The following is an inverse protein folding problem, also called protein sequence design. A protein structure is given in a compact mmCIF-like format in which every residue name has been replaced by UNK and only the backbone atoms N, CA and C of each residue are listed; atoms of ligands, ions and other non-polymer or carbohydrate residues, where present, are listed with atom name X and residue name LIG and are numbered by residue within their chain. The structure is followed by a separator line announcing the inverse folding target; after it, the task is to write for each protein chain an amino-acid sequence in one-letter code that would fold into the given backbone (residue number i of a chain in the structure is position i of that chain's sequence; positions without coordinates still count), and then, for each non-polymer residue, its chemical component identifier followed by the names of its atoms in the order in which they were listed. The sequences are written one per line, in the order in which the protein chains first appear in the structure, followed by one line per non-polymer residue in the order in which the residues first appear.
data_IF_607714402350
#
_entry.id   IF_607714402350
#
_cell.length_a   1.000
_cell.length_b   1.000
_cell.length_c   1.000
_cell.angle_alpha   90.00
_cell.angle_beta   90.00
_cell.angle_gamma   90.00
#
_symmetry.space_group_name_H-M   'P 1'
#
loop_
_entity.id
_entity.type
_entity.pdbx_description
1 polymer ?
#
# COMPACT_ATOMS: atom_id res chain seq x y z
N UNK A 1 52.01 32.10 -5.65
CA UNK A 1 51.96 30.92 -4.72
C UNK A 1 51.10 31.14 -3.76
N UNK A 2 49.81 31.10 -4.21
CA UNK A 2 48.86 30.72 -2.56
C UNK A 2 47.38 29.85 -3.60
N UNK A 3 47.54 28.83 -3.74
CA UNK A 3 46.24 27.86 -3.74
C UNK A 3 45.87 27.64 -2.90
N UNK A 4 44.58 27.13 -2.67
CA UNK A 4 44.20 26.01 -1.92
C UNK A 4 42.94 27.18 -0.67
N UNK A 5 41.75 27.22 -1.11
CA UNK A 5 40.63 26.82 0.16
C UNK A 5 39.59 27.38 -0.77
N UNK A 6 39.05 26.05 -1.90
CA UNK A 6 37.79 26.61 -2.03
C UNK A 6 37.41 24.74 -2.49
N UNK A 7 36.73 24.28 -2.47
CA UNK A 7 36.18 23.08 -2.11
C UNK A 7 35.86 22.35 -0.64
N UNK A 8 35.37 22.46 0.03
CA UNK A 8 34.90 21.12 0.95
C UNK A 8 33.34 21.79 1.33
N UNK A 9 32.06 21.81 0.34
CA UNK A 9 30.78 21.73 0.43
C UNK A 9 30.57 20.80 -0.39
N UNK A 10 30.85 20.21 -0.19
CA UNK A 10 30.10 18.32 -1.00
C UNK A 10 28.84 18.54 -0.12
N UNK A 11 27.91 18.90 -1.31
CA UNK A 11 26.86 18.36 -0.95
C UNK A 11 26.34 17.61 -0.73
N UNK A 12 25.75 16.80 0.86
CA UNK A 12 25.18 15.97 1.17
C UNK A 12 23.99 15.88 0.90
N UNK A 13 24.19 15.26 -0.32
CA UNK A 13 22.34 15.10 -0.65
C UNK A 13 21.73 13.82 0.07
N UNK A 14 21.06 14.64 1.28
CA UNK A 14 19.97 13.12 1.83
C UNK A 14 18.98 12.90 0.77
N UNK A 15 19.83 11.82 0.25
CA UNK A 15 18.76 11.26 -0.87
C UNK A 15 17.45 10.63 0.26
N UNK A 16 15.99 11.48 0.56
CA UNK A 16 15.19 10.78 0.94
C UNK A 16 14.69 10.24 -0.45
N UNK A 17 15.11 8.60 0.39
CA UNK A 17 14.63 7.42 -0.58
C UNK A 17 13.43 7.18 -0.82
N UNK A 18 12.68 7.88 -1.64
CA UNK A 18 11.58 7.20 -1.87
C UNK A 18 11.44 5.67 -1.51
N UNK A 19 10.98 5.12 -0.52
CA UNK A 19 10.88 3.22 -0.63
C UNK A 19 9.66 2.70 -1.33
N UNK A 20 10.41 2.15 -2.40
CA UNK A 20 9.07 1.50 -3.61
C UNK A 20 9.73 0.08 -3.68
N UNK A 21 8.27 -0.56 -3.27
CA UNK A 21 8.51 -1.96 -3.12
C UNK A 21 7.53 -2.59 -4.73
N UNK A 22 8.06 -4.08 -5.78
CA UNK A 22 6.82 -4.39 -6.60
C UNK A 22 6.56 -5.63 -5.26
N UNK A 23 5.46 -5.87 -5.54
CA UNK A 23 4.41 -6.56 -4.90
C UNK A 23 3.66 -7.74 -5.67
N UNK A 24 3.74 -9.25 -5.77
CA UNK A 24 2.81 -9.74 -6.38
C UNK A 24 2.15 -11.17 -5.69
N UNK A 25 1.54 -11.67 -6.05
CA UNK A 25 1.07 -12.87 -5.34
C UNK A 25 -0.31 -12.80 -3.97
N UNK A 26 -0.06 -11.57 -4.16
CA UNK A 26 -1.56 -11.25 -2.81
C UNK A 26 -2.96 -12.24 -2.73
N UNK A 27 -2.82 -13.21 -1.50
CA UNK A 27 -3.77 -14.07 -2.19
C UNK A 27 -3.99 -14.22 -0.12
N UNK A 28 -4.99 -14.92 0.10
CA UNK A 28 -5.59 -15.00 1.71
C UNK A 28 -7.11 -15.53 2.04
N UNK A 29 -7.26 -14.53 2.78
CA UNK A 29 -8.60 -15.02 2.73
C UNK A 29 -9.88 -13.40 3.18
N UNK A 30 -10.77 -13.65 2.37
CA UNK A 30 -12.11 -12.56 2.76
C UNK A 30 -13.03 -12.84 3.55
N UNK A 31 -14.28 -12.73 4.27
CA UNK A 31 -15.41 -12.58 4.32
C UNK A 31 -16.18 -11.43 4.12
N UNK A 32 -17.59 -11.85 3.81
CA UNK A 32 -18.16 -11.27 3.18
C UNK A 32 -20.13 -11.59 4.19
N UNK A 33 -20.53 -9.96 4.36
CA UNK A 33 -21.58 -10.37 4.41
C UNK A 33 -22.78 -11.09 3.91
N UNK A 34 -22.95 -11.44 2.71
CA UNK A 34 -23.79 -12.27 2.09
C UNK A 34 -23.18 -13.34 2.64
N UNK A 35 -22.16 -14.11 3.01
CA UNK A 35 -22.33 -15.48 3.33
C UNK A 35 -22.35 -15.67 4.82
N UNK A 36 -22.56 -14.74 5.94
CA UNK A 36 -22.70 -15.10 7.13
C UNK A 36 -20.96 -14.36 8.11
N UNK A 37 -20.41 -13.70 6.49
CA UNK A 37 -19.11 -13.89 6.85
C UNK A 37 -17.87 -14.76 7.23
N UNK A 38 -18.47 -15.84 6.97
CA UNK A 38 -17.26 -17.09 6.44
C UNK A 38 -16.49 -16.82 5.75
N UNK A 39 -15.13 -17.33 6.66
CA UNK A 39 -13.87 -16.78 5.67
C UNK A 39 -13.40 -17.91 4.69
N UNK A 40 -13.58 -17.17 3.24
CA UNK A 40 -13.04 -17.96 1.96
C UNK A 40 -11.79 -17.66 1.26
N UNK A 41 -11.25 -18.38 0.35
CA UNK A 41 -10.21 -17.93 -0.19
C UNK A 41 -10.06 -16.89 -1.29
N UNK A 42 -9.32 -15.82 -0.88
CA UNK A 42 -9.75 -14.71 -2.04
C UNK A 42 -8.25 -14.06 -2.39
N UNK A 43 -8.33 -13.03 -3.18
CA UNK A 43 -6.70 -12.37 -4.09
C UNK A 43 -7.31 -11.04 -4.45
N UNK A 44 -5.95 -10.29 -4.48
CA UNK A 44 -6.52 -9.30 -4.99
C UNK A 44 -6.05 -9.10 -6.64
N UNK A 45 -6.64 -8.54 -7.68
CA UNK A 45 -6.55 -9.01 -8.86
C UNK A 45 -4.85 -9.20 -9.55
N UNK A 46 -4.61 -9.97 -10.76
CA UNK A 46 -3.17 -10.30 -10.83
C UNK A 46 -2.77 -8.95 -11.53
N UNK A 47 -1.59 -8.69 -11.36
CA UNK A 47 -0.45 -8.12 -11.94
C UNK A 47 0.83 -7.70 -10.57
N UNK A 48 1.45 -6.80 -10.90
CA UNK A 48 2.78 -5.96 -10.27
C UNK A 48 1.82 -5.24 -9.64
N UNK A 49 1.87 -4.81 -8.23
CA UNK A 49 1.62 -3.60 -7.49
C UNK A 49 2.67 -2.85 -7.12
N UNK A 50 2.65 -1.97 -7.69
CA UNK A 50 4.29 -0.56 -7.24
C UNK A 50 3.36 0.07 -6.11
N UNK A 51 4.09 -0.34 -4.81
CA UNK A 51 3.79 0.58 -3.33
C UNK A 51 5.02 1.46 -3.19
N UNK A 52 4.94 2.83 -3.38
CA UNK A 52 5.52 3.58 -3.23
C UNK A 52 5.86 4.39 -1.93
N UNK A 53 6.27 4.66 -0.85
CA UNK A 53 6.06 4.98 0.78
C UNK A 53 7.23 6.17 0.90
N UNK A 54 7.18 7.39 0.86
CA UNK A 54 7.98 8.70 0.93
C UNK A 54 6.95 9.83 2.13
N UNK A 55 7.79 10.54 2.20
CA UNK A 55 7.14 11.72 2.79
C UNK A 55 6.90 12.53 2.46
N UNK A 56 4.88 12.88 1.79
CA UNK A 56 3.87 13.76 1.23
C UNK A 56 4.16 12.64 -0.25
N UNK A 57 4.64 11.21 -0.61
CA UNK A 57 4.11 10.96 -1.70
C UNK A 57 3.57 9.04 -1.57
N UNK A 58 2.87 9.07 -1.37
CA UNK A 58 2.13 7.72 -1.31
C UNK A 58 1.92 7.37 -2.56
N UNK A 59 1.69 6.25 -3.34
CA UNK A 59 1.23 5.33 -4.48
C UNK A 59 1.21 4.32 -4.47
N UNK A 60 0.25 3.71 -5.05
CA UNK A 60 -0.46 2.39 -4.91
C UNK A 60 -0.63 1.98 -6.44
N UNK A 61 0.15 1.32 -7.23
CA UNK A 61 -0.18 1.18 -8.74
C UNK A 61 -0.48 -0.41 -9.37
N UNK A 62 -1.25 -0.75 -9.41
CA UNK A 62 -1.63 -2.05 -10.16
C UNK A 62 -1.26 -2.14 -11.63
N UNK A 63 -0.45 -2.75 -12.48
CA UNK A 63 -0.45 -2.46 -13.95
C UNK A 63 -0.29 -1.37 -14.25
N UNK A 64 0.64 -0.36 -13.83
CA UNK A 64 0.03 1.25 -14.03
C UNK A 64 -1.23 1.82 -13.74
N UNK A 65 -2.14 1.56 -13.40
CA UNK A 65 -3.20 2.01 -12.90
C UNK A 65 -3.25 2.60 -11.32
N UNK A 66 -3.69 3.90 -11.03
CA UNK A 66 -4.14 3.98 -9.19
C UNK A 66 -4.54 2.72 -8.55
N UNK A 67 -4.59 2.60 -7.59
CA UNK A 67 -4.85 1.68 -7.52
C UNK A 67 -5.75 1.83 -6.13
N UNK A 68 -6.80 2.15 -5.25
CA UNK A 68 -8.24 3.04 -4.53
C UNK A 68 -8.17 4.22 -5.18
N UNK A 69 -8.67 4.35 -6.21
CA UNK A 69 -8.63 5.86 -6.43
C UNK A 69 -9.54 6.19 -5.82
N UNK A 70 -9.67 7.42 -5.50
CA UNK A 70 -10.81 8.35 -4.50
C UNK A 70 -9.99 8.00 -2.84
N UNK A 71 -9.08 6.95 -2.49
CA UNK A 71 -8.88 6.91 -1.24
C UNK A 71 -7.46 7.65 -1.05
N UNK A 72 -7.78 8.23 0.37
CA UNK A 72 -6.56 8.86 0.74
C UNK A 72 -5.50 7.75 2.12
N UNK A 73 -4.06 7.51 1.33
CA UNK A 73 -3.27 7.13 1.92
C UNK A 73 -2.48 8.00 2.65
N UNK A 74 -2.42 7.77 4.61
CA UNK A 74 -1.32 7.91 4.84
C UNK A 74 -0.40 7.39 5.62
N UNK A 75 1.27 7.88 5.78
CA UNK A 75 2.35 6.47 6.13
C UNK A 75 2.03 6.71 7.71
N UNK A 76 1.84 5.18 8.24
CA UNK A 76 2.15 4.98 9.35
C UNK A 76 3.50 4.48 10.73
N UNK A 77 3.98 4.34 8.99
CA UNK A 77 5.68 3.99 9.33
C UNK A 77 6.41 4.29 8.17
N UNK A 78 7.76 3.84 7.94
CA UNK A 78 8.31 3.91 6.39
C UNK A 78 8.51 3.00 5.63
N UNK A 79 7.63 1.43 6.07
CA UNK A 79 7.16 0.50 5.46
C UNK A 79 6.01 0.03 5.51
N UNK A 80 4.76 1.09 6.61
CA UNK A 80 3.39 0.33 6.40
C UNK A 80 2.61 1.82 5.95
N UNK A 81 1.33 1.98 5.24
CA UNK A 81 0.33 3.17 5.35
C UNK A 81 -0.91 2.42 5.47
N UNK A 82 -1.43 3.14 5.38
CA UNK A 82 -3.40 3.26 5.84
C UNK A 82 -3.61 4.16 4.75
N UNK A 83 -4.68 3.26 3.98
CA UNK A 83 -5.88 3.91 3.24
C UNK A 83 -7.27 3.93 3.86
N UNK A 84 -7.10 5.53 3.95
CA UNK A 84 -9.27 5.72 4.26
C UNK A 84 -9.90 6.14 2.50
N UNK A 85 -11.24 5.71 2.75
CA UNK A 85 -11.85 6.21 1.56
C UNK A 85 -13.41 6.54 2.38
N UNK A 86 -13.97 7.41 2.64
CA UNK A 86 -15.37 8.00 2.80
C UNK A 86 -16.52 8.61 1.76
N UNK A 87 -16.40 8.04 0.75
CA UNK A 87 -16.96 8.80 -0.44
C UNK A 87 -18.32 8.17 -0.35
N UNK A 88 -19.35 8.53 -0.93
CA UNK A 88 -21.13 8.47 -1.23
C UNK A 88 -21.43 7.32 -0.01
N UNK A 89 -21.41 7.01 1.18
CA UNK A 89 -21.62 6.20 2.38
C UNK A 89 -20.86 4.62 2.48
N UNK A 90 -20.07 4.67 1.58
CA UNK A 90 -19.38 3.65 2.07
C UNK A 90 -18.15 3.99 2.50
N UNK A 91 -17.38 3.02 3.28
CA UNK A 91 -16.51 3.08 4.03
C UNK A 91 -15.37 2.30 3.63
N UNK A 92 -14.15 2.55 3.41
CA UNK A 92 -13.22 1.59 2.89
C UNK A 92 -11.64 1.84 3.62
N UNK A 93 -11.47 0.57 4.77
CA UNK A 93 -10.34 1.05 5.23
C UNK A 93 -9.22 -0.40 4.46
N UNK A 94 -8.15 0.21 4.13
CA UNK A 94 -6.65 -0.37 3.48
C UNK A 94 -5.52 -0.50 5.03
N UNK A 95 -4.99 -1.00 4.95
CA UNK A 95 -3.99 -1.25 5.68
C UNK A 95 -3.08 -2.23 4.91
N UNK A 96 -1.36 -1.34 4.46
CA UNK A 96 -0.35 -2.16 3.32
C UNK A 96 0.77 -2.18 4.69
N UNK A 97 1.20 -3.53 5.12
CA UNK A 97 3.08 -3.56 5.53
C UNK A 97 3.79 -4.19 4.99
N UNK A 98 5.13 -3.67 4.75
CA UNK A 98 6.17 -4.46 3.83
C UNK A 98 7.32 -4.86 5.16
N UNK A 99 6.94 -6.45 5.95
CA UNK A 99 7.97 -7.22 6.33
C UNK A 99 9.31 -7.03 5.86
N UNK A 100 10.06 -7.31 7.04
CA UNK A 100 11.81 -7.45 7.05
C UNK A 100 11.78 -9.25 5.63
N UNK A 101 10.90 -10.12 5.59
CA UNK A 101 10.98 -11.14 5.36
C UNK A 101 10.50 -11.13 4.04
N UNK A 102 10.12 -9.67 3.51
CA UNK A 102 9.91 -9.78 1.78
C UNK A 102 8.61 -10.24 1.10
N UNK A 103 7.65 -9.66 2.24
CA UNK A 103 6.42 -9.98 2.23
C UNK A 103 5.57 -8.74 2.43
N UNK A 104 4.51 -8.93 1.79
CA UNK A 104 3.35 -7.68 2.00
C UNK A 104 2.01 -7.96 2.55
N UNK A 105 1.61 -7.73 3.97
CA UNK A 105 0.31 -7.69 4.10
C UNK A 105 -0.61 -6.66 4.06
N UNK A 106 -1.68 -7.14 3.41
CA UNK A 106 -2.49 -6.77 2.96
C UNK A 106 -4.07 -6.72 4.42
N UNK A 107 -4.50 -5.75 4.46
CA UNK A 107 -6.11 -5.57 4.80
C UNK A 107 -6.89 -4.53 4.54
N UNK A 108 -8.48 -5.35 4.49
CA UNK A 108 -9.34 -4.39 3.98
C UNK A 108 -10.42 -4.88 4.92
N UNK A 109 -11.15 -3.30 5.24
CA UNK A 109 -12.15 -3.49 5.47
C UNK A 109 -13.33 -2.42 4.66
N UNK A 110 -14.59 -3.18 4.06
CA UNK A 110 -15.42 -2.62 3.52
C UNK A 110 -17.35 -2.67 4.43
N UNK A 111 -17.08 -1.21 4.61
CA UNK A 111 -18.77 -1.23 4.65
C UNK A 111 -19.25 -0.41 3.74
N UNK A 112 -20.45 -0.90 3.12
CA UNK A 112 -21.43 0.12 1.99
C UNK A 112 -22.47 0.31 2.81
N UNK A 113 -23.03 1.08 2.47
CA UNK A 113 -24.56 1.90 3.25
C UNK A 113 -25.72 1.52 2.08
N UNK A 114 -24.90 1.26 0.64
CA UNK A 114 -25.75 1.33 -0.51
C UNK A 114 -26.12 -0.36 -0.47
N UNK A 115 -25.04 -1.43 -0.51
CA UNK A 115 -24.85 -2.67 -0.85
C UNK A 115 -24.61 -3.12 0.36
N UNK A 116 -24.97 -3.43 1.61
CA UNK A 116 -24.35 -3.94 3.38
C UNK A 116 -24.28 -5.71 3.05
N UNK A 117 -24.77 -6.04 1.50
CA UNK A 117 -24.15 -7.64 1.77
C UNK A 117 -22.85 -7.54 1.12
N UNK A 118 -22.25 -7.05 0.63
CA UNK A 118 -20.60 -6.25 0.12
C UNK A 118 -19.69 -5.88 1.85
N UNK A 119 -19.85 -5.78 2.66
CA UNK A 119 -19.78 -5.74 3.76
C UNK A 119 -18.82 -6.77 4.39
N UNK A 120 -17.82 -6.36 4.01
CA UNK A 120 -16.24 -7.66 4.22
C UNK A 120 -14.93 -7.12 5.22
N UNK A 121 -14.16 -8.18 5.56
CA UNK A 121 -13.27 -7.82 5.93
C UNK A 121 -12.42 -8.78 4.82
N UNK A 122 -11.02 -8.75 4.57
CA UNK A 122 -9.90 -9.25 3.94
C UNK A 122 -9.11 -9.09 4.59
N UNK A 123 -7.94 -10.36 4.84
CA UNK A 123 -6.26 -10.28 5.26
C UNK A 123 -5.28 -10.90 4.23
N UNK A 124 -4.26 -10.53 3.14
CA UNK A 124 -4.31 -11.16 2.19
C UNK A 124 -2.63 -10.90 2.24
N UNK A 125 -1.75 -11.63 2.05
CA UNK A 125 -0.26 -11.69 2.08
C UNK A 125 -0.05 -12.30 0.85
N UNK A 126 1.18 -11.08 0.05
CA UNK A 126 2.01 -11.01 -0.46
C UNK A 126 3.46 -11.50 -0.75
N UNK A 127 3.84 -11.60 -1.97
CA UNK A 127 5.57 -11.52 -1.98
C UNK A 127 6.24 -10.18 -2.61
N UNK A 128 7.19 -9.29 -1.81
CA UNK A 128 8.07 -8.77 -2.52
C UNK A 128 9.10 -9.27 -3.75
N UNK A 129 8.71 -9.31 -4.67
CA UNK A 129 9.83 -9.51 -5.46
C UNK A 129 10.45 -8.39 -6.23
N UNK A 130 10.75 -7.36 -5.80
CA UNK A 130 11.61 -6.27 -6.12
C UNK A 130 11.32 -4.90 -5.29
N UNK A 131 12.67 -3.95 -5.61
CA UNK A 131 12.16 -2.63 -5.44
C UNK A 131 11.93 -1.55 -6.82
N UNK A 132 11.61 -0.41 -6.67
CA UNK A 132 11.73 0.54 -7.68
C UNK A 132 12.08 1.61 -6.77
#
# INVERSE_FOLDING_TARGET
MKKGLFFLLAFMSMNVSAECWVVNNIKGQAAYNENSYQFKDSRLLEGDIHLTIAEGNISIKQNGTLYGEGMKFIPVSKNAIIGTDRSFGDTMIDSWAITKENKVLFSRINLSKDTPEMNSTTALVGDVIGKC
#
